data_IF_582255375617
#
_entry.id   IF_582255375617
#
_cell.length_a   1.000
_cell.length_b   1.000
_cell.length_c   1.000
_cell.angle_alpha   90.00
_cell.angle_beta   90.00
_cell.angle_gamma   90.00
#
_symmetry.space_group_name_H-M   'P 1'
#
loop_
_entity.id
_entity.type
_entity.pdbx_description
1 polymer ?
#
# COMPACT_ATOMS: atom_id res chain seq x y z
N UNK A 1 -17.31 4.24 -9.94
CA UNK A 1 -15.86 4.98 -10.41
C UNK A 1 -14.81 3.82 -9.62
N UNK A 2 -14.18 3.37 -10.91
CA UNK A 2 -13.06 2.38 -10.46
C UNK A 2 -12.00 2.84 -10.51
N UNK A 3 -11.27 2.25 -9.18
CA UNK A 3 -10.05 2.83 -8.84
C UNK A 3 -9.05 1.47 -8.43
N UNK A 4 -7.91 1.65 -9.49
CA UNK A 4 -6.76 0.54 -9.11
C UNK A 4 -5.89 1.06 -7.92
N UNK A 5 -5.50 0.35 -7.25
CA UNK A 5 -4.93 0.74 -6.15
C UNK A 5 -3.52 0.18 -6.17
N UNK A 6 -2.25 0.64 -5.95
CA UNK A 6 -0.86 0.30 -6.26
C UNK A 6 -0.19 0.28 -4.92
N UNK A 7 0.32 -0.33 -4.24
CA UNK A 7 1.32 -0.87 -3.24
C UNK A 7 2.64 -1.46 -3.47
N UNK A 8 3.73 -0.58 -3.51
CA UNK A 8 5.44 -1.28 -3.47
C UNK A 8 5.95 -0.40 -1.99
N UNK A 9 5.70 -0.46 -1.23
CA UNK A 9 6.51 0.80 -0.02
C UNK A 9 7.64 0.02 0.23
N UNK A 10 7.56 -1.47 0.00
CA UNK A 10 8.76 -2.42 1.42
C UNK A 10 8.91 -3.43 0.17
N UNK A 11 8.72 -4.38 0.35
CA UNK A 11 9.07 -6.21 -0.55
C UNK A 11 7.76 -6.69 -0.48
N UNK A 12 6.46 -6.13 -0.24
CA UNK A 12 5.20 -6.71 -1.10
C UNK A 12 4.75 -5.92 -1.98
N UNK A 13 4.75 -6.41 -3.41
CA UNK A 13 3.93 -5.75 -4.28
C UNK A 13 2.54 -5.90 -4.23
N UNK A 14 1.73 -4.84 -3.70
CA UNK A 14 -0.28 -5.00 -3.53
C UNK A 14 -0.72 -4.33 -4.87
N UNK A 15 -2.11 -5.12 -5.23
CA UNK A 15 -3.13 -4.31 -6.12
C UNK A 15 -4.59 -4.72 -6.06
N UNK A 16 -4.95 -3.83 -5.96
CA UNK A 16 -6.25 -3.88 -5.80
C UNK A 16 -7.12 -3.11 -6.36
N UNK A 17 -8.35 -3.56 -6.89
CA UNK A 17 -9.34 -2.85 -7.28
C UNK A 17 -10.80 -2.44 -7.15
N UNK A 18 -11.39 -1.21 -6.41
CA UNK A 18 -12.39 -0.71 -6.01
C UNK A 18 -13.26 -0.22 -6.65
N UNK A 19 -14.53 -0.61 -6.28
CA UNK A 19 -15.87 0.23 -6.73
C UNK A 19 -16.35 0.85 -6.14
N UNK A 20 -16.23 2.38 -6.18
CA UNK A 20 -16.85 3.33 -5.39
C UNK A 20 -18.56 3.06 -5.29
N UNK A 21 -19.14 3.01 -5.98
CA UNK A 21 -20.48 2.65 -6.25
C UNK A 21 -21.01 1.92 -5.32
N UNK A 22 -20.38 1.02 -5.48
CA UNK A 22 -20.82 -0.44 -4.59
C UNK A 22 -20.25 -0.67 -3.44
N UNK A 23 -19.05 0.20 -3.06
CA UNK A 23 -18.18 0.30 -2.05
C UNK A 23 -17.38 -1.05 -1.52
N UNK A 24 -17.54 -1.91 -3.17
CA UNK A 24 -16.11 -2.99 -2.79
C UNK A 24 -14.88 -3.10 -3.28
N UNK A 25 -14.55 -3.96 -2.93
CA UNK A 25 -12.97 -4.50 -3.56
C UNK A 25 -13.82 -5.30 -4.44
N UNK A 26 -13.33 -5.33 -5.73
CA UNK A 26 -13.54 -6.32 -7.13
C UNK A 26 -12.32 -7.31 -6.91
N UNK A 27 -11.46 -7.02 -6.70
CA UNK A 27 -10.13 -8.07 -6.70
C UNK A 27 -8.82 -7.24 -5.85
N UNK A 28 -8.31 -8.38 -4.93
CA UNK A 28 -6.94 -8.06 -4.71
C UNK A 28 -6.04 -9.04 -5.22
N UNK A 29 -4.79 -8.61 -5.30
CA UNK A 29 -3.59 -9.55 -5.18
C UNK A 29 -2.43 -9.31 -4.56
N UNK A 30 -2.06 -9.91 -3.99
CA UNK A 30 -0.58 -9.71 -3.14
C UNK A 30 0.60 -11.16 -3.64
N UNK A 31 1.38 -10.04 -3.82
CA UNK A 31 2.76 -11.09 -3.58
C UNK A 31 3.69 -10.76 -3.05
N UNK A 32 4.22 -11.39 -1.84
CA UNK A 32 5.63 -11.38 -1.54
C UNK A 32 6.71 -11.78 -1.57
N UNK A 33 7.98 -10.88 -1.53
CA UNK A 33 9.10 -11.08 -1.43
C UNK A 33 9.83 -11.58 -0.11
N UNK A 34 9.61 -11.86 0.37
CA UNK A 34 9.90 -12.33 1.94
C UNK A 34 10.89 -13.68 1.88
N UNK A 35 10.77 -14.48 1.05
CA UNK A 35 11.50 -15.88 0.87
C UNK A 35 12.79 -15.19 0.35
N UNK A 36 12.81 -14.56 -1.25
CA UNK A 36 14.00 -13.96 -1.56
C UNK A 36 14.75 -12.85 -0.53
N UNK A 37 14.27 -12.31 0.51
CA UNK A 37 15.20 -11.32 1.37
C UNK A 37 15.31 -12.38 2.46
N UNK A 38 14.77 -13.57 2.95
CA UNK A 38 15.54 -14.13 4.02
C UNK A 38 17.11 -14.75 3.56
N UNK A 39 16.97 -15.13 2.57
CA UNK A 39 18.54 -15.05 2.09
C UNK A 39 19.49 -13.99 2.61
N UNK A 40 19.15 -12.72 2.91
CA UNK A 40 19.92 -11.75 2.89
C UNK A 40 20.21 -11.10 4.44
N UNK A 41 18.99 -11.76 5.42
CA UNK A 41 19.20 -11.62 6.57
C UNK A 41 17.52 -10.34 6.78
N UNK A 42 17.13 -9.74 5.49
CA UNK A 42 16.29 -8.81 5.85
C UNK A 42 16.02 -8.39 4.00
N UNK A 43 15.14 -7.28 4.28
CA UNK A 43 14.82 -6.30 3.13
C UNK A 43 16.00 -5.83 2.29
N UNK A 44 16.78 -6.18 0.79
CA UNK A 44 17.13 -5.17 -0.16
C UNK A 44 16.56 -4.45 -0.96
N UNK A 45 17.03 -3.04 -0.62
CA UNK A 45 15.77 -2.40 -1.54
C UNK A 45 15.85 -2.13 -2.98
N UNK A 46 17.19 -2.77 -3.38
CA UNK A 46 17.00 -2.40 -4.87
C UNK A 46 16.73 -4.14 -5.34
N UNK A 47 16.81 -5.11 -4.87
CA UNK A 47 16.16 -6.13 -5.37
C UNK A 47 14.70 -6.04 -5.16
N UNK A 48 14.11 -5.42 -4.00
CA UNK A 48 12.90 -5.25 -3.85
C UNK A 48 12.74 -4.33 -5.30
N UNK A 49 12.97 -3.26 -5.44
CA UNK A 49 12.11 -2.60 -6.60
C UNK A 49 12.43 -3.31 -7.89
N UNK A 50 13.67 -4.07 -8.11
CA UNK A 50 13.97 -4.54 -9.57
C UNK A 50 12.68 -5.78 -9.56
N UNK A 51 12.17 -6.81 -8.16
CA UNK A 51 11.04 -7.67 -8.29
C UNK A 51 10.04 -6.98 -8.48
N UNK A 52 9.81 -5.46 -8.11
CA UNK A 52 8.41 -5.04 -8.41
C UNK A 52 7.96 -4.78 -9.65
N UNK A 53 9.20 -4.16 -10.42
CA UNK A 53 9.01 -4.03 -12.02
C UNK A 53 8.77 -5.34 -12.78
N UNK A 54 9.18 -6.24 -12.57
CA UNK A 54 9.19 -7.41 -13.05
C UNK A 54 7.51 -8.18 -12.96
N UNK A 55 6.71 -7.70 -10.91
CA UNK A 55 5.50 -8.20 -11.10
C UNK A 55 4.30 -7.18 -10.85
N UNK A 56 4.59 -5.95 -10.96
CA UNK A 56 3.19 -5.64 -11.35
C UNK A 56 2.40 -5.54 -12.57
N UNK A 57 2.79 -5.29 -13.78
CA UNK A 57 2.65 -5.44 -14.69
C UNK A 57 1.89 -6.79 -15.25
N UNK A 58 2.43 -8.28 -14.81
CA UNK A 58 2.26 -9.56 -15.03
C UNK A 58 0.60 -9.79 -14.08
N UNK A 59 0.90 -9.05 -12.50
CA UNK A 59 -0.13 -9.26 -11.53
C UNK A 59 -1.44 -8.51 -11.64
N UNK A 60 -1.36 -7.38 -12.57
CA UNK A 60 -2.56 -6.64 -12.62
C UNK A 60 -3.37 -7.50 -14.17
N UNK A 61 -2.72 -7.20 -15.04
CA UNK A 61 -3.16 -8.27 -16.20
C UNK A 61 -3.79 -9.64 -16.15
N UNK A 62 -3.19 -10.45 -14.94
CA UNK A 62 -4.14 -11.69 -14.83
C UNK A 62 -4.97 -11.51 -13.90
N UNK A 63 -5.20 -10.78 -13.20
CA UNK A 63 -6.39 -10.03 -12.01
C UNK A 63 -7.22 -9.72 -13.02
N UNK A 64 -7.16 -8.93 -14.24
CA UNK A 64 -8.13 -8.22 -15.05
C UNK A 64 -8.34 -9.23 -16.22
N UNK A 65 -7.66 -10.00 -16.40
CA UNK A 65 -8.30 -11.02 -17.32
C UNK A 65 -8.95 -12.43 -16.54
N UNK A 66 -8.97 -12.02 -14.99
CA UNK A 66 -9.34 -13.53 -14.24
C UNK A 66 -11.04 -13.09 -14.37
N UNK A 67 -11.13 -11.79 -13.72
CA UNK A 67 -12.43 -10.37 -13.50
C UNK A 67 -12.70 -10.27 -15.11
N UNK A 68 -12.50 -10.54 -15.94
CA UNK A 68 -12.86 -10.27 -17.40
C UNK A 68 -13.35 -8.72 -17.39
N UNK A 69 -12.42 -8.01 -16.99
CA UNK A 69 -12.04 -6.71 -16.85
C UNK A 69 -11.21 -6.04 -17.65
N UNK A 70 -11.78 -4.91 -18.61
CA UNK A 70 -11.13 -3.90 -19.36
C UNK A 70 -10.29 -3.17 -18.93
N UNK A 71 -8.98 -2.71 -18.97
CA UNK A 71 -8.06 -1.90 -18.50
C UNK A 71 -8.35 -0.52 -18.68
N UNK A 72 -9.78 -0.13 -19.77
CA UNK A 72 -10.05 1.16 -20.15
C UNK A 72 -11.31 1.14 -18.76
N UNK A 73 -11.57 0.14 -18.24
CA UNK A 73 -12.43 0.46 -16.96
C UNK A 73 -12.19 1.25 -15.66
N UNK A 74 -10.72 1.44 -15.55
CA UNK A 74 -10.32 1.93 -14.86
C UNK A 74 -10.22 4.03 -15.00
N UNK A 75 -11.09 4.15 -14.13
CA UNK A 75 -10.96 5.91 -14.04
C UNK A 75 -10.29 6.45 -12.90
N UNK A 76 -9.40 5.98 -12.22
CA UNK A 76 -8.35 6.52 -11.35
C UNK A 76 -7.45 5.78 -10.48
N UNK A 77 -5.96 6.16 -10.56
CA UNK A 77 -5.25 5.09 -10.22
C UNK A 77 -4.67 6.19 -8.81
N UNK A 78 -4.74 4.73 -7.49
CA UNK A 78 -4.11 5.31 -6.23
C UNK A 78 -3.05 4.76 -6.03
N UNK A 79 -1.54 5.47 -5.92
CA UNK A 79 -0.75 4.62 -5.35
C UNK A 79 0.37 5.23 -4.35
N UNK A 80 0.98 4.02 -3.08
CA UNK A 80 1.80 4.38 -2.15
C UNK A 80 2.65 5.38 -2.40
N UNK A 81 3.10 6.98 -1.64
CA UNK A 81 3.89 8.07 -2.23
C UNK A 81 4.91 7.51 -0.98
N UNK A 82 4.28 7.17 0.19
CA UNK A 82 5.67 7.19 0.96
C UNK A 82 5.13 7.25 2.53
N UNK A 83 5.31 6.76 3.55
CA UNK A 83 6.71 6.29 3.76
C UNK A 83 7.32 5.44 3.23
N UNK A 84 8.07 4.50 3.01
CA UNK A 84 8.91 3.20 2.19
C UNK A 84 9.93 3.14 2.08
N UNK A 85 10.51 2.22 1.08
CA UNK A 85 11.71 2.15 0.76
C UNK A 85 11.70 2.91 -0.64
N UNK A 86 12.90 3.57 -1.15
CA UNK A 86 12.57 4.71 -1.76
C UNK A 86 12.79 4.15 -3.72
N UNK A 87 13.44 3.21 -3.63
CA UNK A 87 13.31 2.55 -4.98
C UNK A 87 12.24 1.95 -5.44
N UNK A 88 11.33 0.85 -4.26
CA UNK A 88 10.01 0.43 -4.40
C UNK A 88 9.56 1.10 -4.66
N UNK A 89 9.23 2.30 -3.68
CA UNK A 89 8.10 3.38 -4.16
C UNK A 89 8.00 4.22 -5.19
N UNK A 90 9.40 4.07 -6.16
CA UNK A 90 9.00 5.00 -7.17
C UNK A 90 9.03 3.72 -8.00
N UNK A 91 9.30 2.55 -8.02
CA UNK A 91 8.47 1.78 -8.66
C UNK A 91 7.27 1.83 -9.54
N UNK A 92 6.63 2.07 -8.00
CA UNK A 92 5.05 1.95 -8.05
C UNK A 92 4.62 3.16 -8.52
N UNK A 93 5.08 4.40 -8.26
CA UNK A 93 4.90 5.47 -8.96
C UNK A 93 4.91 5.82 -9.90
N UNK A 94 6.10 5.35 -10.63
CA UNK A 94 6.32 5.53 -11.97
C UNK A 94 5.43 4.24 -12.70
N UNK A 95 5.15 3.11 -12.20
CA UNK A 95 3.73 2.61 -12.99
C UNK A 95 2.68 3.01 -12.91
N UNK A 96 1.94 3.88 -11.46
CA UNK A 96 0.95 4.39 -11.55
C UNK A 96 0.80 5.45 -13.08
N UNK A 97 1.82 6.21 -12.58
CA UNK A 97 1.41 7.60 -13.39
C UNK A 97 2.02 7.34 -14.97
N UNK A 98 2.55 6.33 -15.44
CA UNK A 98 2.98 5.87 -16.86
C UNK A 98 1.27 5.52 -17.64
N UNK A 99 0.93 4.44 -16.31
CA UNK A 99 -0.76 4.12 -16.67
C UNK A 99 -1.83 4.89 -16.65
N UNK A 100 -1.79 5.87 -15.19
CA UNK A 100 -2.60 7.29 -16.07
C UNK A 100 -2.33 7.75 -17.30
N UNK A 101 -1.13 7.98 -17.79
CA UNK A 101 -1.15 9.09 -19.24
C UNK A 101 -1.52 8.03 -20.10
N UNK A 102 -1.30 6.94 -19.93
CA UNK A 102 -1.74 5.76 -21.06
C UNK A 102 -3.08 5.93 -21.14
N UNK A 103 -4.07 5.98 -20.24
CA UNK A 103 -4.81 5.62 -19.80
C UNK A 103 -6.14 7.18 -20.02
N UNK A 104 -5.47 8.74 -19.67
CA UNK A 104 -5.40 9.51 -19.50
C UNK A 104 -6.63 9.93 -18.48
N UNK A 105 -6.39 9.40 -17.14
CA UNK A 105 -7.03 9.31 -15.93
C UNK A 105 -6.46 9.94 -14.89
N UNK A 106 -6.66 10.20 -13.55
CA UNK A 106 -6.03 10.65 -12.41
C UNK A 106 -4.98 9.54 -12.15
N UNK A 107 -3.89 10.12 -11.62
CA UNK A 107 -3.11 9.45 -10.63
C UNK A 107 -3.03 10.49 -9.36
N UNK A 108 -2.99 9.37 -7.93
CA UNK A 108 -3.35 9.69 -6.91
C UNK A 108 -2.49 9.51 -5.80
N UNK A 109 -1.65 10.05 -5.06
CA UNK A 109 -0.26 10.06 -4.27
C UNK A 109 -1.37 9.83 -2.86
N UNK A 110 -0.81 8.27 -2.13
CA UNK A 110 -1.56 8.01 -0.79
C UNK A 110 -0.44 7.95 -0.05
N UNK A 111 -0.75 8.55 1.30
CA UNK A 111 0.05 8.59 1.79
C UNK A 111 0.05 6.92 2.84
N UNK A 112 1.42 6.04 2.84
CA UNK A 112 0.88 4.62 3.60
C UNK A 112 0.36 4.64 4.77
N UNK A 113 0.85 5.28 6.15
CA UNK A 113 -0.01 4.83 7.25
C UNK A 113 -1.32 5.83 7.14
N UNK A 114 -1.53 6.75 6.33
CA UNK A 114 -3.05 6.99 5.98
C UNK A 114 -4.35 5.68 5.81
N UNK A 115 -3.64 4.79 4.98
CA UNK A 115 -4.08 4.11 4.04
C UNK A 115 -4.15 2.21 5.26
N UNK A 116 -3.61 2.40 5.95
CA UNK A 116 -3.46 1.29 7.65
C UNK A 116 -4.95 2.26 8.53
N UNK A 117 -4.91 3.48 8.30
CA UNK A 117 -5.67 4.14 9.25
C UNK A 117 -7.36 3.59 8.88
N UNK A 118 -7.15 4.01 7.65
CA UNK A 118 -8.69 3.56 6.98
C UNK A 118 -9.00 2.42 6.90
N UNK A 119 -8.07 1.09 7.18
CA UNK A 119 -8.23 0.40 7.15
C UNK A 119 -9.72 -0.79 8.10
N UNK A 120 -8.90 0.06 9.30
CA UNK A 120 -10.60 -0.17 10.12
C UNK A 120 -11.38 -0.06 10.15
N UNK A 121 -12.03 1.39 9.88
CA UNK A 121 -13.02 1.55 9.05
C UNK A 121 -13.63 0.91 7.34
N UNK A 122 -12.59 0.04 7.41
CA UNK A 122 -12.95 -0.68 6.14
C UNK A 122 -13.61 -1.74 6.23
N UNK A 123 -12.70 -2.57 7.34
CA UNK A 123 -13.47 -3.73 7.74
C UNK A 123 -14.70 -3.52 8.92
N UNK A 124 -14.79 -2.23 9.71
CA UNK A 124 -15.53 -2.03 10.37
C UNK A 124 -17.01 -1.15 9.77
N UNK A 125 -17.26 -0.81 8.68
CA UNK A 125 -18.25 0.21 8.29
C UNK A 125 -19.12 1.22 9.15
N UNK A 126 -19.48 0.23 10.71
CA UNK A 126 -20.20 1.13 11.93
C UNK A 126 -19.60 1.81 12.12
N UNK A 127 -17.58 1.43 12.10
CA UNK A 127 -16.90 2.57 13.38
C UNK A 127 -17.19 3.90 12.64
N UNK A 128 -17.61 4.50 13.83
CA UNK A 128 -17.43 5.75 14.09
C UNK A 128 -16.64 6.89 14.00
N UNK A 129 -16.64 7.80 14.14
CA UNK A 129 -15.28 9.31 13.80
C UNK A 129 -15.98 10.33 15.41
N UNK A 130 -15.17 10.04 15.90
CA UNK A 130 -13.66 9.97 16.14
C UNK A 130 -13.36 8.54 16.87
N UNK A 131 -12.40 8.03 16.47
CA UNK A 131 -11.44 6.99 16.85
C UNK A 131 -10.34 6.47 17.18
N UNK A 132 -10.08 5.97 18.09
CA UNK A 132 -8.44 5.75 18.27
C UNK A 132 -7.90 4.22 17.44
N UNK A 133 -6.89 4.46 16.57
CA UNK A 133 -6.55 3.25 16.00
C UNK A 133 -4.46 3.31 17.04
N UNK A 134 -4.62 1.94 17.02
CA UNK A 134 -3.54 1.35 17.12
C UNK A 134 -2.31 1.20 16.05
N UNK A 135 -1.69 1.90 15.05
CA UNK A 135 -0.59 1.38 14.21
C UNK A 135 0.41 0.31 14.88
N UNK A 136 0.95 -0.90 14.72
CA UNK A 136 1.82 -1.47 14.74
C UNK A 136 2.17 -1.98 13.78
N UNK A 137 3.81 -1.72 13.53
CA UNK A 137 4.55 -1.90 12.38
C UNK A 137 6.52 -2.67 13.05
N UNK A 138 6.97 -3.26 12.20
CA UNK A 138 8.55 -3.21 12.66
C UNK A 138 8.95 -2.17 13.08
N UNK A 139 9.03 -1.25 11.99
CA UNK A 139 9.37 0.76 12.11
C UNK A 139 8.46 1.14 12.87
N UNK A 140 7.26 1.28 12.50
CA UNK A 140 6.63 2.09 13.35
C UNK A 140 5.23 1.93 14.71
N UNK A 141 5.28 2.47 15.77
CA UNK A 141 4.37 1.90 16.62
C UNK A 141 3.56 3.33 16.94
N UNK A 142 2.30 3.54 16.85
CA UNK A 142 1.66 5.00 17.11
C UNK A 142 0.24 4.65 17.57
N UNK A 143 0.21 4.96 18.47
CA UNK A 143 -1.20 5.77 18.60
C UNK A 143 -2.11 7.08 18.09
N UNK A 144 -3.05 6.91 17.08
CA UNK A 144 -3.08 7.60 16.31
C UNK A 144 -5.09 7.79 16.71
N UNK A 145 -5.21 9.04 17.03
CA UNK A 145 -6.68 9.86 17.20
C UNK A 145 -6.77 10.64 15.45
N UNK A 146 -8.33 9.13 15.04
CA UNK A 146 -8.68 9.56 13.68
C UNK A 146 -9.76 10.47 13.87
N UNK A 147 -9.71 11.66 13.25
CA UNK A 147 -11.12 12.67 13.62
C UNK A 147 -12.40 12.64 12.26
N UNK A 148 -11.72 12.10 11.41
CA UNK A 148 -12.18 11.84 9.97
C UNK A 148 -11.45 11.28 9.23
N UNK A 149 -11.91 11.30 7.51
CA UNK A 149 -11.02 10.31 6.96
C UNK A 149 -10.34 11.07 6.18
N UNK A 150 -9.61 12.52 6.38
CA UNK A 150 -9.20 13.40 5.84
C UNK A 150 -8.24 13.97 7.07
N UNK A 151 -8.37 14.14 8.56
CA UNK A 151 -7.57 14.45 9.62
C UNK A 151 -7.58 13.30 10.76
N UNK A 152 -6.36 13.70 10.90
CA UNK A 152 -6.17 12.62 12.30
C UNK A 152 -4.60 13.37 12.93
N UNK A 153 -4.41 13.00 14.20
CA UNK A 153 -3.53 13.21 15.50
C UNK A 153 -2.89 12.05 15.59
N UNK A 154 -1.44 11.91 15.18
CA UNK A 154 -0.53 11.61 16.57
C UNK A 154 -0.85 11.67 18.14
N UNK A 155 -1.27 10.41 18.63
CA UNK A 155 -1.14 10.96 20.30
C UNK A 155 -0.12 10.61 21.19
N UNK A 156 0.47 9.17 20.55
CA UNK A 156 1.02 8.89 21.38
C UNK A 156 2.28 8.08 19.75
N UNK A 157 3.88 7.54 20.17
CA UNK A 157 4.81 6.81 19.60
C UNK A 157 5.40 6.76 20.53
N UNK A 158 5.90 5.15 19.66
CA UNK A 158 7.04 4.48 20.49
C UNK A 158 8.31 5.68 20.35
N UNK A 159 8.93 5.60 21.63
CA UNK A 159 10.30 5.95 21.48
C UNK A 159 11.62 4.86 20.87
N UNK A 160 11.32 3.93 21.41
CA UNK A 160 12.21 2.83 20.82
C UNK A 160 11.15 1.95 19.46
N UNK A 161 11.76 2.14 18.52
CA UNK A 161 11.08 1.73 16.53
C UNK A 161 10.90 0.17 17.00
N UNK A 162 12.00 -0.46 17.45
CA UNK A 162 11.32 -1.80 18.18
C UNK A 162 10.27 -2.49 18.52
N UNK A 163 9.44 -2.85 18.25
CA UNK A 163 8.31 -3.74 18.74
C UNK A 163 8.58 -5.61 19.00
N UNK A 164 9.66 -5.39 17.95
CA UNK A 164 10.47 -7.01 17.84
C UNK A 164 11.73 -6.54 17.76
N UNK A 165 12.63 -7.29 18.34
CA UNK A 165 13.76 -7.93 18.71
C UNK A 165 14.41 -8.29 17.81
N UNK A 166 14.13 -9.10 16.81
CA UNK A 166 14.47 -10.12 16.37
C UNK A 166 14.14 -9.76 14.75
N UNK A 167 13.29 -9.02 14.39
CA UNK A 167 13.49 -8.77 12.75
C UNK A 167 14.49 -7.61 12.53
N UNK A 168 15.69 -7.95 11.79
CA UNK A 168 16.53 -7.60 11.55
C UNK A 168 16.40 -6.77 9.96
N UNK A 169 15.07 -7.00 9.28
CA UNK A 169 14.06 -6.09 8.65
C UNK A 169 14.11 -4.96 8.62
N UNK A 170 13.30 -5.01 10.02
CA UNK A 170 12.74 -3.78 10.27
C UNK A 170 13.50 -2.52 10.96
N UNK A 171 15.11 -3.30 11.28
CA UNK A 171 15.89 -1.98 11.87
C UNK A 171 16.53 -0.56 11.00
N UNK A 172 16.38 -1.03 9.61
CA UNK A 172 16.18 0.10 8.93
C UNK A 172 15.57 1.53 8.68
N UNK A 173 14.39 0.82 8.68
CA UNK A 173 12.84 1.72 8.94
C UNK A 173 12.54 3.21 9.65
N UNK A 174 13.96 3.11 10.78
CA UNK A 174 13.61 3.85 11.80
C UNK A 174 14.05 5.60 11.26
#
# INVERSE_FOLDING_TARGET
MMILGIETSCDETGIALYEGSSNKIIFEALYSQAEKHNLYGGVVPELAARDHINRLLPLLKNKLDEEKIQINEIEAIAYTNGPGLRGPLMVGAGFANALSYSLDIPSIPIHHMEAHLIMAKFDSPQLDYPYVSLLVSGGHTLIVKVLSAEQYKVIGQTRDCLLYTSDAADEFSC
#
